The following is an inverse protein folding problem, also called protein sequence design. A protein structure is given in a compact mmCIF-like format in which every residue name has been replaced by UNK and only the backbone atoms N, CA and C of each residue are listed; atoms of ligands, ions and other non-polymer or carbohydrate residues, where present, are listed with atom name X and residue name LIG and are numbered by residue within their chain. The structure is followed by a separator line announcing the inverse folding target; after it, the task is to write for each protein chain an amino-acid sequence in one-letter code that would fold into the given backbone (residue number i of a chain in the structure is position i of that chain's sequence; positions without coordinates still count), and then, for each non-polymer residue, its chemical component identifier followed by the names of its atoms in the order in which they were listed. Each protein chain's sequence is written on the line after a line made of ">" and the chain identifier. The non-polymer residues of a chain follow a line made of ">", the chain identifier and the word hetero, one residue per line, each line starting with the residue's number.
data_IF_162134414641
#
_entry.id   IF_162134414641
#
_cell.length_a   1.000
_cell.length_b   1.000
_cell.length_c   1.000
_cell.angle_alpha   90.00
_cell.angle_beta   90.00
_cell.angle_gamma   90.00
#
_symmetry.space_group_name_H-M   'P 1'
#
loop_
_entity.id
_entity.type
_entity.pdbx_description
1 polymer ?
#
# COMPACT_ATOMS: atom_id res chain seq x y z
N UNK A 1 12.91 -18.20 -3.24
CA UNK A 1 12.57 -17.78 -4.53
C UNK A 1 13.82 -17.74 -5.31
N UNK A 2 13.41 -18.41 -6.96
CA UNK A 2 14.61 -18.35 -7.91
C UNK A 2 14.80 -16.58 -8.38
N UNK A 3 15.56 -16.54 -8.70
CA UNK A 3 16.34 -15.31 -9.57
C UNK A 3 16.63 -15.29 -10.72
N UNK A 4 15.78 -14.65 -11.33
CA UNK A 4 16.52 -14.99 -12.75
C UNK A 4 17.10 -13.59 -13.61
N UNK A 5 17.84 -13.28 -14.79
CA UNK A 5 18.07 -12.33 -15.13
C UNK A 5 18.06 -12.22 -16.48
N UNK A 6 17.03 -11.14 -17.05
CA UNK A 6 17.01 -10.97 -18.72
C UNK A 6 18.02 -10.19 -19.07
N UNK A 7 18.68 -10.92 -20.05
CA UNK A 7 19.88 -10.24 -20.91
C UNK A 7 19.84 -9.81 -21.98
N UNK A 8 19.23 -9.96 -22.77
CA UNK A 8 18.54 -9.24 -24.29
C UNK A 8 17.42 -7.93 -24.10
N UNK A 9 18.34 -6.81 -25.31
CA UNK A 9 17.37 -5.34 -24.50
C UNK A 9 15.84 -6.00 -24.24
N UNK A 10 15.17 -6.74 -25.63
CA UNK A 10 13.86 -6.57 -25.90
C UNK A 10 13.27 -7.53 -24.50
N UNK A 11 13.93 -8.25 -23.83
CA UNK A 11 13.41 -9.49 -22.39
C UNK A 11 13.74 -8.20 -21.52
N UNK A 12 14.98 -7.20 -21.41
CA UNK A 12 14.47 -6.36 -20.59
C UNK A 12 13.78 -5.01 -20.74
N UNK A 13 13.52 -4.66 -21.49
CA UNK A 13 12.17 -4.19 -22.14
C UNK A 13 10.99 -4.77 -21.75
N UNK A 14 10.41 -5.62 -21.98
CA UNK A 14 9.41 -6.60 -21.64
C UNK A 14 9.20 -7.10 -20.05
N UNK A 15 9.92 -7.35 -20.11
CA UNK A 15 10.31 -7.23 -17.90
C UNK A 15 9.91 -6.05 -17.17
N UNK A 16 10.52 -4.91 -17.74
CA UNK A 16 9.99 -3.81 -17.39
C UNK A 16 8.65 -2.59 -17.77
N UNK A 17 8.65 -3.07 -18.58
CA UNK A 17 7.05 -2.59 -19.39
C UNK A 17 5.72 -3.64 -18.90
N UNK A 18 5.74 -4.73 -18.84
CA UNK A 18 5.08 -5.82 -19.20
C UNK A 18 4.67 -6.65 -17.50
N UNK A 19 6.42 -6.70 -16.90
CA UNK A 19 6.60 -7.53 -15.74
C UNK A 19 6.61 -6.92 -14.46
N UNK A 20 6.79 -5.87 -14.39
CA UNK A 20 6.93 -4.72 -13.16
C UNK A 20 6.05 -5.05 -12.62
N UNK A 21 5.92 -5.00 -11.38
CA UNK A 21 4.98 -4.95 -10.16
C UNK A 21 4.30 -4.13 -10.23
N UNK A 22 4.70 -2.93 -10.35
CA UNK A 22 4.01 -1.82 -10.00
C UNK A 22 2.82 -1.59 -11.50
N UNK A 23 2.80 -2.41 -12.76
CA UNK A 23 1.94 -2.75 -13.17
C UNK A 23 0.78 -3.26 -13.11
N UNK A 24 0.74 -4.38 -11.89
CA UNK A 24 0.40 -6.16 -12.22
C UNK A 24 -0.37 -5.42 -10.75
N UNK A 25 -1.37 -4.15 -10.28
CA UNK A 25 -1.92 -3.96 -9.07
C UNK A 25 -3.15 -4.82 -8.81
N UNK A 26 -4.10 -4.98 -10.23
CA UNK A 26 -5.14 -5.73 -10.65
C UNK A 26 -5.40 -6.86 -10.38
N UNK A 27 -6.04 -8.14 -10.37
CA UNK A 27 -5.92 -9.12 -10.46
C UNK A 27 -6.89 -8.98 -12.38
N UNK A 28 -6.54 -10.04 -13.24
CA UNK A 28 -6.77 -10.50 -14.55
C UNK A 28 -8.19 -10.78 -14.49
N UNK A 29 -9.21 -11.71 -13.53
CA UNK A 29 -9.79 -11.99 -13.43
C UNK A 29 -11.13 -11.50 -13.49
N UNK A 30 -10.72 -10.76 -12.14
CA UNK A 30 -12.39 -9.71 -11.40
C UNK A 30 -12.10 -8.42 -11.14
N UNK A 31 -10.36 -8.06 -11.69
CA UNK A 31 -10.20 -6.52 -11.10
C UNK A 31 -10.13 -5.81 -9.88
N UNK A 32 -10.19 -7.27 -8.95
CA UNK A 32 -9.87 -6.69 -7.50
C UNK A 32 -8.21 -6.26 -7.41
N UNK A 33 -7.95 -5.69 -6.40
CA UNK A 33 -6.53 -5.04 -5.93
C UNK A 33 -5.80 -6.37 -5.32
N UNK A 34 -4.41 -6.49 -5.65
CA UNK A 34 -3.85 -7.93 -5.36
C UNK A 34 -2.85 -7.31 -4.05
N UNK A 35 -2.31 -5.73 -4.71
CA UNK A 35 -1.41 -5.13 -3.34
C UNK A 35 -2.10 -4.38 -1.98
N UNK A 36 -3.53 -5.36 -1.63
CA UNK A 36 -3.81 -4.63 -0.22
C UNK A 36 -3.40 -4.66 0.83
N UNK A 37 -3.38 -3.33 1.50
CA UNK A 37 -2.66 -3.85 2.79
C UNK A 37 -3.07 -4.91 4.08
N UNK A 38 -2.35 -5.32 4.30
CA UNK A 38 -2.60 -6.64 5.25
C UNK A 38 -2.30 -7.22 6.39
N UNK A 39 -2.51 -7.99 7.05
CA UNK A 39 -2.14 -8.44 9.01
C UNK A 39 -2.02 -7.19 9.50
N UNK A 40 -0.92 -6.64 9.72
CA UNK A 40 -0.30 -5.84 10.65
C UNK A 40 -0.67 -4.26 9.94
N UNK A 41 -0.19 -4.04 9.03
CA UNK A 41 -1.12 -2.74 8.51
C UNK A 41 -2.26 -2.69 8.65
N UNK A 42 -3.09 -3.53 8.18
CA UNK A 42 -4.91 -2.86 9.01
C UNK A 42 -4.90 -3.23 10.45
N UNK A 43 -4.04 -4.29 11.24
CA UNK A 43 -3.81 -3.59 12.47
C UNK A 43 -3.93 -2.64 13.36
N UNK A 44 -2.76 -1.90 12.52
CA UNK A 44 -1.74 -0.71 13.12
C UNK A 44 -3.19 0.43 12.83
N UNK A 45 -3.60 0.92 11.03
CA UNK A 45 -4.52 1.75 11.28
C UNK A 45 -5.88 1.53 11.75
N UNK A 46 -6.32 0.20 12.36
CA UNK A 46 -7.76 0.24 12.86
C UNK A 46 -6.96 0.74 13.91
N UNK A 47 -6.34 0.21 14.66
CA UNK A 47 -5.72 0.75 16.06
C UNK A 47 -5.87 2.08 16.13
N UNK A 48 -4.99 3.25 15.19
CA UNK A 48 -4.53 4.30 15.26
C UNK A 48 -5.85 5.55 15.58
N UNK A 49 -6.93 4.15 14.55
CA UNK A 49 -8.39 5.12 14.18
C UNK A 49 -9.49 4.66 15.06
N UNK A 50 -9.14 3.87 16.64
CA UNK A 50 -10.05 4.02 17.12
C UNK A 50 -10.52 4.94 17.76
N UNK A 51 -11.61 5.30 18.68
CA UNK A 51 -12.04 6.14 19.30
C UNK A 51 -12.02 6.04 20.80
N UNK A 52 -11.71 6.79 21.49
CA UNK A 52 -11.27 6.92 23.08
C UNK A 52 -11.91 7.37 23.68
N UNK A 53 -12.60 7.74 24.53
CA UNK A 53 -13.47 8.64 25.78
C UNK A 53 -12.40 9.00 26.65
N UNK A 54 -12.33 10.24 26.90
CA UNK A 54 -11.69 10.70 27.76
C UNK A 54 -10.04 10.65 27.23
N UNK A 55 -10.03 11.01 26.30
CA UNK A 55 -8.69 10.97 25.91
C UNK A 55 -8.27 12.25 25.77
N UNK A 56 -6.73 12.31 26.32
CA UNK A 56 -6.04 13.25 26.10
C UNK A 56 -6.21 14.76 25.14
N UNK A 57 -6.50 15.58 25.28
CA UNK A 57 -6.53 16.08 24.51
C UNK A 57 -8.50 16.53 23.58
N UNK A 58 -9.26 15.56 24.44
CA UNK A 58 -10.50 15.81 23.97
C UNK A 58 -10.93 17.44 23.52
N UNK A 59 -11.76 17.30 22.64
CA UNK A 59 -12.06 18.80 22.32
C UNK A 59 -11.02 19.80 21.98
N UNK A 60 -9.68 19.95 21.31
CA UNK A 60 -8.93 20.18 21.21
C UNK A 60 -9.28 20.61 19.78
N UNK A 61 -9.07 22.19 19.24
CA UNK A 61 -9.60 22.39 17.61
C UNK A 61 -7.93 22.79 17.49
N UNK A 62 -7.63 22.24 15.99
CA UNK A 62 -6.40 22.12 14.94
C UNK A 62 -6.78 23.50 13.84
N UNK A 63 -6.18 24.13 13.50
CA UNK A 63 -6.08 24.61 12.17
C UNK A 63 -5.68 23.96 11.25
N UNK A 64 -4.48 23.47 11.46
CA UNK A 64 -4.06 22.60 10.22
C UNK A 64 -3.48 21.10 10.62
N UNK A 65 -3.07 20.36 9.91
CA UNK A 65 -2.47 18.97 10.36
C UNK A 65 -1.62 19.07 11.09
N UNK A 66 -0.52 20.39 10.68
CA UNK A 66 1.04 20.26 11.32
C UNK A 66 0.57 20.81 12.63
N UNK A 67 -0.35 20.80 13.07
CA UNK A 67 -0.58 21.41 14.40
C UNK A 67 -1.24 20.15 15.40
N UNK A 68 -1.32 19.06 14.18
CA UNK A 68 -2.56 17.88 15.44
C UNK A 68 -1.35 16.73 15.80
#
# INVERSE_FOLDING_TARGET
>A
MAVHVPLSAEAQAEARFLMLSANNLLKPQDGKPVAVPTQDMVLGSYYMTILKEGAKGEGRVFISMDEA
#
